data_IF_698220613227
#
_entry.id   IF_698220613227
#
_cell.length_a   1.000
_cell.length_b   1.000
_cell.length_c   1.000
_cell.angle_alpha   90.00
_cell.angle_beta   90.00
_cell.angle_gamma   90.00
#
_symmetry.space_group_name_H-M   'P 1'
#
loop_
_entity.id
_entity.type
_entity.pdbx_description
1 polymer ?
#
# COMPACT_ATOMS: atom_id res chain seq x y z
N UNK A 1 0.31 -23.53 29.06
CA UNK A 1 -0.65 -22.82 28.86
C UNK A 1 -1.72 -22.96 29.64
N UNK A 2 -1.76 -23.48 30.56
CA UNK A 2 -3.19 -23.35 31.93
C UNK A 2 -4.19 -22.25 31.65
N UNK A 3 -4.59 -21.77 31.25
CA UNK A 3 -5.98 -20.85 31.62
C UNK A 3 -5.99 -20.12 30.83
N UNK A 4 -4.87 -20.35 29.48
CA UNK A 4 -4.72 -19.36 28.05
C UNK A 4 -4.73 -19.97 26.78
N UNK A 5 -5.28 -19.24 26.10
CA UNK A 5 -5.43 -19.68 24.30
C UNK A 5 -4.49 -19.60 23.70
N UNK A 6 -4.03 -20.37 22.67
CA UNK A 6 -3.03 -20.24 21.68
C UNK A 6 -3.68 -19.95 20.17
N UNK A 7 -3.29 -18.75 19.43
CA UNK A 7 -4.03 -18.65 18.30
C UNK A 7 -2.87 -17.95 17.49
N UNK A 8 -3.03 -18.50 16.05
CA UNK A 8 -2.09 -17.65 15.14
C UNK A 8 -1.57 -16.21 15.25
N UNK A 9 -0.70 -15.71 15.00
CA UNK A 9 -0.23 -14.49 14.36
C UNK A 9 -1.30 -13.54 14.19
N UNK A 10 -1.67 -12.46 14.19
CA UNK A 10 -2.56 -11.91 13.54
C UNK A 10 -1.84 -10.97 12.46
N UNK A 11 -2.39 -11.08 10.96
CA UNK A 11 -1.97 -10.35 10.46
C UNK A 11 -2.67 -8.80 9.80
N UNK A 12 -2.10 -7.56 9.81
CA UNK A 12 -2.34 -6.60 9.38
C UNK A 12 -2.25 -6.31 7.97
N UNK A 13 -3.72 -6.02 7.12
CA UNK A 13 -3.04 -6.04 5.72
C UNK A 13 -3.42 -4.51 5.46
N UNK A 14 -3.31 -3.50 6.36
CA UNK A 14 -3.37 -2.52 5.67
C UNK A 14 -2.51 -1.31 6.70
N UNK A 15 -1.37 -1.04 6.56
CA UNK A 15 -0.19 -0.23 6.91
C UNK A 15 0.44 0.51 6.40
N UNK A 16 0.69 1.82 7.66
CA UNK A 16 1.68 2.49 6.47
C UNK A 16 2.77 2.59 7.90
N UNK A 17 3.90 1.78 7.68
CA UNK A 17 4.24 2.18 8.89
C UNK A 17 5.87 3.11 9.01
N UNK A 18 5.75 4.03 7.66
CA UNK A 18 6.38 5.28 8.51
C UNK A 18 6.00 6.38 9.05
N UNK A 19 4.20 6.18 9.31
CA UNK A 19 3.37 6.95 10.08
C UNK A 19 3.73 6.57 11.25
N UNK A 20 3.13 7.53 12.39
CA UNK A 20 3.41 7.63 13.93
C UNK A 20 1.77 7.99 14.44
N UNK A 21 0.79 7.50 13.36
CA UNK A 21 -0.31 7.93 14.14
C UNK A 21 -0.77 9.50 14.75
N UNK A 22 -0.31 10.06 14.58
CA UNK A 22 -0.69 11.56 14.58
C UNK A 22 -1.15 12.30 13.62
N UNK A 23 -1.83 13.58 13.90
CA UNK A 23 -3.09 13.80 12.78
C UNK A 23 -1.91 14.66 11.30
N UNK A 24 -0.72 14.88 12.10
CA UNK A 24 0.34 15.72 10.92
C UNK A 24 1.70 14.11 10.40
N UNK A 25 0.87 13.11 10.55
CA UNK A 25 1.85 11.78 10.29
C UNK A 25 2.65 12.34 8.87
N UNK A 26 1.92 12.57 7.56
CA UNK A 26 2.40 12.70 6.74
C UNK A 26 3.35 13.74 6.42
N UNK A 27 3.06 14.94 7.02
CA UNK A 27 4.06 15.97 7.37
C UNK A 27 5.60 15.93 7.57
N UNK A 28 5.65 14.79 8.80
CA UNK A 28 6.26 13.93 9.47
C UNK A 28 7.62 13.64 8.54
N UNK A 29 7.24 12.91 7.26
CA UNK A 29 8.01 12.16 6.56
C UNK A 29 8.68 13.56 5.12
N UNK A 30 8.37 14.58 5.48
CA UNK A 30 8.56 15.82 4.80
C UNK A 30 9.82 16.07 5.41
N UNK A 31 9.64 16.65 6.95
CA UNK A 31 10.13 17.07 8.12
C UNK A 31 11.52 16.72 8.78
N UNK A 32 11.34 15.15 8.59
CA UNK A 32 12.33 14.29 8.85
C UNK A 32 13.36 13.70 8.40
N UNK A 33 12.99 13.16 7.08
CA UNK A 33 13.66 12.86 5.52
C UNK A 33 13.74 11.04 5.81
N UNK A 34 13.90 10.26 4.80
CA UNK A 34 13.95 8.87 4.93
C UNK A 34 14.62 8.17 5.70
N UNK A 35 15.45 8.33 6.52
CA UNK A 35 16.46 7.65 7.28
C UNK A 35 15.41 7.59 8.84
N UNK A 36 15.24 8.91 8.91
CA UNK A 36 14.16 9.02 10.26
C UNK A 36 12.90 8.20 9.97
N UNK A 37 12.54 8.28 8.48
CA UNK A 37 11.38 7.38 8.64
C UNK A 37 11.35 6.18 8.26
N UNK A 38 12.42 5.51 8.09
CA UNK A 38 12.86 4.26 8.42
C UNK A 38 12.84 3.89 9.42
N UNK A 39 13.95 4.12 10.59
CA UNK A 39 13.78 3.90 11.86
C UNK A 39 12.60 3.66 12.26
N UNK A 40 11.74 4.86 12.21
CA UNK A 40 10.40 4.92 12.85
C UNK A 40 9.50 3.69 12.11
N UNK A 41 9.33 3.26 10.68
CA UNK A 41 9.39 2.34 10.03
C UNK A 41 9.37 0.88 11.09
N UNK A 42 10.83 1.05 11.56
CA UNK A 42 11.39 -0.50 12.24
C UNK A 42 10.44 -0.34 13.59
N UNK A 43 10.61 0.44 14.42
CA UNK A 43 10.22 0.94 15.54
C UNK A 43 8.82 0.41 15.74
N UNK A 44 8.04 1.37 14.58
CA UNK A 44 6.51 0.35 14.45
C UNK A 44 6.31 -0.96 14.40
N UNK A 45 6.52 -1.53 13.61
CA UNK A 45 6.68 -2.43 12.79
C UNK A 45 7.55 -3.60 14.04
N UNK A 46 8.21 -3.26 14.90
CA UNK A 46 8.61 -3.87 16.30
C UNK A 46 7.62 -3.81 17.48
N UNK A 47 6.91 -2.73 17.84
CA UNK A 47 6.15 -2.80 18.23
C UNK A 47 4.52 -3.42 17.98
N UNK A 48 4.38 -3.31 16.77
CA UNK A 48 3.47 -4.34 16.21
C UNK A 48 3.38 -6.23 16.62
N UNK A 49 4.52 -6.34 16.38
CA UNK A 49 5.17 -7.58 16.77
C UNK A 49 5.31 -8.03 18.36
N UNK A 50 5.39 -7.26 19.09
CA UNK A 50 5.05 -7.15 20.69
C UNK A 50 3.61 -6.92 21.15
N UNK A 51 2.60 -7.12 19.84
CA UNK A 51 0.98 -6.92 19.86
C UNK A 51 0.95 -7.80 19.51
N UNK A 52 1.49 -9.12 19.15
CA UNK A 52 1.25 -9.98 18.35
C UNK A 52 0.41 -10.22 17.25
N UNK A 53 0.53 -8.73 16.45
CA UNK A 53 0.64 -8.63 14.73
C UNK A 53 2.34 -9.34 14.39
N UNK A 54 1.90 -10.64 13.17
CA UNK A 54 3.23 -11.43 13.38
C UNK A 54 3.41 -10.69 11.32
N UNK A 55 2.29 -10.40 10.91
CA UNK A 55 2.57 -10.22 9.26
C UNK A 55 1.88 -8.53 9.28
N UNK A 56 2.65 -7.54 8.49
CA UNK A 56 1.66 -6.61 7.96
C UNK A 56 1.55 -6.54 6.43
N UNK A 57 0.92 -5.92 6.00
CA UNK A 57 1.25 -5.59 4.07
C UNK A 57 0.94 -3.96 4.50
N UNK A 58 2.47 -3.52 3.94
CA UNK A 58 2.73 -2.12 4.03
C UNK A 58 2.03 -1.57 2.34
N UNK A 59 1.16 -0.71 2.72
CA UNK A 59 0.52 -0.26 1.30
C UNK A 59 0.60 1.32 0.91
N UNK A 60 1.71 1.89 1.55
CA UNK A 60 2.64 3.07 0.84
C UNK A 60 3.43 3.53 1.89
N UNK A 61 4.57 3.61 1.30
CA UNK A 61 5.65 4.62 1.84
C UNK A 61 6.15 5.08 0.98
N UNK A 62 7.14 6.19 2.04
CA UNK A 62 7.94 7.43 0.92
C UNK A 62 9.24 6.14 0.01
N UNK A 63 9.37 6.60 -0.83
CA UNK A 63 10.72 6.25 -1.40
C UNK A 63 11.31 4.87 -1.20
N UNK A 64 9.79 3.72 -1.46
CA UNK A 64 9.99 2.39 -1.40
C UNK A 64 10.93 1.85 0.08
N UNK A 65 10.31 2.64 1.18
CA UNK A 65 10.79 2.43 2.45
C UNK A 65 10.82 0.91 2.80
N UNK A 66 9.35 0.27 2.53
CA UNK A 66 8.62 -0.70 2.90
C UNK A 66 9.63 -2.29 2.15
N UNK A 67 10.02 -1.37 1.15
CA UNK A 67 10.57 -2.60 0.44
C UNK A 67 12.13 -2.83 1.03
N UNK A 68 12.65 -2.10 1.74
CA UNK A 68 14.03 -1.37 2.41
C UNK A 68 14.14 -2.55 3.87
N UNK A 69 13.00 -2.40 4.45
CA UNK A 69 12.40 -2.73 5.48
C UNK A 69 11.99 -4.35 5.54
N UNK A 70 11.29 -4.73 3.99
CA UNK A 70 11.45 -6.06 4.16
C UNK A 70 12.63 -6.96 3.72
N UNK A 71 13.44 -5.90 2.75
CA UNK A 71 14.68 -6.99 2.51
C UNK A 71 15.26 -6.64 4.08
N UNK A 72 15.71 -6.15 4.85
CA UNK A 72 15.63 -6.36 6.48
C UNK A 72 15.97 -7.39 7.02
N UNK A 73 14.44 -7.88 6.94
CA UNK A 73 13.85 -8.68 7.76
C UNK A 73 14.14 -10.02 7.21
N UNK A 74 14.06 -10.15 5.52
CA UNK A 74 14.35 -11.32 5.17
C UNK A 74 16.04 -11.42 5.55
N UNK A 75 17.20 -10.48 5.34
CA UNK A 75 18.62 -11.07 5.55
C UNK A 75 18.46 -11.28 7.22
N UNK A 76 17.95 -11.00 8.00
CA UNK A 76 17.81 -11.33 9.85
C UNK A 76 18.01 -10.09 10.18
N UNK A 77 18.38 -8.51 9.78
CA UNK A 77 19.19 -8.11 10.39
C UNK A 77 18.34 -7.06 11.51
N UNK A 78 16.97 -7.33 10.85
CA UNK A 78 15.77 -6.80 12.06
C UNK A 78 15.42 -7.93 12.28
N UNK A 79 14.30 -8.06 13.75
CA UNK A 79 13.54 -9.06 14.55
C UNK A 79 12.30 -8.30 14.34
N UNK A 80 11.31 -8.25 13.38
CA UNK A 80 9.71 -7.78 13.87
C UNK A 80 9.33 -8.62 13.12
N UNK A 81 8.23 -8.02 12.90
CA UNK A 81 6.65 -8.61 11.84
C UNK A 81 7.29 -8.84 10.76
N UNK A 82 6.85 -9.60 10.21
CA UNK A 82 7.05 -9.78 8.41
C UNK A 82 6.21 -8.86 7.54
N UNK A 83 7.02 -8.34 6.60
CA UNK A 83 6.67 -7.42 5.90
C UNK A 83 6.65 -7.64 4.67
N UNK A 84 5.11 -7.38 3.86
CA UNK A 84 4.28 -7.68 2.62
C UNK A 84 4.28 -5.93 2.61
N UNK A 85 5.55 -5.75 1.68
CA UNK A 85 6.34 -4.54 0.99
C UNK A 85 5.14 -4.34 -0.29
N UNK A 86 4.63 -2.81 -0.39
CA UNK A 86 3.77 -2.64 -1.77
C UNK A 86 5.58 -0.97 -2.30
N UNK A 87 5.89 -0.45 -1.55
CA UNK A 87 6.76 0.42 -1.94
C UNK A 87 6.10 1.53 -2.06
N UNK A 88 6.54 2.68 -2.45
CA UNK A 88 5.68 4.09 -2.90
C UNK A 88 4.42 3.63 -3.47
N UNK A 89 3.24 4.42 -2.83
CA UNK A 89 2.20 3.99 -4.18
C UNK A 89 1.92 4.99 -5.17
N UNK A 90 1.21 4.10 -6.65
CA UNK A 90 1.42 5.47 -7.97
C UNK A 90 -0.02 5.76 -7.42
N UNK A 91 0.12 7.13 -7.90
CA UNK A 91 -0.86 8.26 -7.42
C UNK A 91 -1.14 9.42 -8.69
N UNK A 92 -2.55 9.99 -9.24
CA UNK A 92 -2.07 10.87 -9.85
C UNK A 92 -1.88 12.20 -9.14
N UNK A 93 -1.16 13.79 -10.10
CA UNK A 93 -0.75 14.59 -9.29
C UNK A 93 -1.64 15.07 -8.09
N UNK A 94 -3.46 14.61 -8.43
CA UNK A 94 -4.25 15.59 -7.36
C UNK A 94 -4.87 13.91 -6.82
N UNK A 95 -3.86 13.32 -6.45
CA UNK A 95 -3.77 12.12 -6.14
C UNK A 95 -4.32 12.31 -4.13
N UNK A 96 -4.53 11.27 -3.66
CA UNK A 96 -4.23 10.87 -1.89
C UNK A 96 -3.11 10.69 -1.66
N UNK A 97 -2.46 11.68 -0.32
CA UNK A 97 -1.14 11.55 0.18
C UNK A 97 -0.26 11.56 -0.65
N UNK A 98 0.44 12.26 -1.03
CA UNK A 98 1.35 12.84 -2.37
C UNK A 98 2.59 12.29 -1.58
N UNK A 99 3.35 12.30 -0.28
CA UNK A 99 4.09 11.68 0.44
C UNK A 99 4.71 10.77 0.09
N UNK A 100 3.86 9.71 0.18
CA UNK A 100 3.92 8.42 -0.36
C UNK A 100 3.78 7.60 -1.61
N UNK A 101 3.31 8.65 -2.32
CA UNK A 101 3.34 8.12 -3.62
C UNK A 101 4.65 8.81 -4.75
N UNK A 102 4.18 8.02 -6.04
CA UNK A 102 4.79 7.99 -7.26
C UNK A 102 3.91 8.75 -8.06
N UNK A 103 4.16 9.77 -8.96
CA UNK A 103 3.05 10.50 -9.96
C UNK A 103 2.99 9.71 -11.12
N UNK A 104 1.81 9.29 -11.52
CA UNK A 104 2.12 8.82 -12.96
C UNK A 104 0.37 8.49 -13.53
N UNK A 105 0.50 9.83 -14.16
CA UNK A 105 -0.93 10.18 -15.08
C UNK A 105 -1.18 9.67 -16.32
N UNK A 106 -0.33 9.24 -16.89
CA UNK A 106 -0.69 8.36 -18.39
C UNK A 106 0.25 6.62 -18.32
N UNK A 107 -0.63 6.12 -19.32
CA UNK A 107 -0.56 4.41 -19.03
C UNK A 107 1.04 4.72 -19.46
N UNK A 108 1.95 4.85 -20.04
CA UNK A 108 3.60 5.21 -20.07
C UNK A 108 4.10 5.65 -18.34
N UNK A 109 3.79 6.46 -18.11
CA UNK A 109 4.00 6.60 -16.72
C UNK A 109 3.88 5.83 -15.87
N UNK A 110 2.47 5.02 -15.86
CA UNK A 110 1.76 3.71 -15.08
C UNK A 110 2.89 2.62 -15.49
N UNK A 111 3.07 2.34 -16.80
CA UNK A 111 3.99 1.24 -17.10
C UNK A 111 5.07 1.70 -16.52
N UNK A 112 5.92 2.14 -16.55
CA UNK A 112 7.15 3.01 -16.11
C UNK A 112 6.92 2.18 -14.43
N UNK A 113 5.97 3.20 -13.52
CA UNK A 113 6.11 3.11 -12.57
C UNK A 113 5.93 1.50 -11.82
N UNK A 114 4.96 0.80 -12.69
CA UNK A 114 4.99 -1.01 -12.77
C UNK A 114 6.22 -1.40 -12.61
N UNK A 115 6.68 -1.11 -13.73
CA UNK A 115 7.75 -2.20 -13.96
C UNK A 115 9.11 -1.65 -13.11
N UNK A 116 9.29 -0.58 -12.70
CA UNK A 116 10.10 0.09 -11.86
C UNK A 116 10.32 -0.83 -10.50
N UNK A 117 8.63 -0.65 -10.17
CA UNK A 117 8.30 -1.89 -8.79
C UNK A 117 8.66 -2.61 -9.04
N UNK A 118 8.52 -3.86 -9.91
CA UNK A 118 9.02 -5.02 -10.08
C UNK A 118 10.33 -5.23 -10.59
N UNK A 119 11.06 -4.14 -10.72
CA UNK A 119 12.64 -4.43 -11.20
C UNK A 119 12.84 -4.48 -9.24
N UNK A 120 12.66 -3.72 -8.54
CA UNK A 120 12.79 -3.37 -7.13
C UNK A 120 12.41 -4.99 -6.27
N UNK A 121 11.47 -5.01 -6.68
CA UNK A 121 11.24 -6.59 -6.18
C UNK A 121 12.23 -7.57 -6.13
N UNK A 122 12.26 -7.46 -7.55
CA UNK A 122 13.33 -8.98 -8.03
C UNK A 122 14.44 -8.46 -7.67
N UNK A 123 15.36 -6.89 -7.32
CA UNK A 123 16.43 -6.82 -7.09
C UNK A 123 16.63 -7.36 -5.53
N UNK A 124 15.65 -7.15 -4.88
CA UNK A 124 16.01 -7.27 -3.10
C UNK A 124 15.35 -8.85 -2.96
N UNK A 125 14.85 -9.47 -4.08
CA UNK A 125 14.11 -11.13 -3.11
C UNK A 125 12.71 -10.89 -2.75
N UNK A 126 12.06 -10.05 -2.67
CA UNK A 126 10.68 -9.94 -2.54
C UNK A 126 9.85 -10.91 -3.34
N UNK A 127 9.03 -11.74 -2.80
CA UNK A 127 8.25 -12.90 -3.24
C UNK A 127 6.68 -12.31 -3.55
N UNK A 128 6.25 -12.28 -2.16
CA UNK A 128 4.79 -11.75 -2.16
C UNK A 128 4.83 -9.89 -2.41
N UNK A 129 4.27 -10.17 -3.85
CA UNK A 129 4.66 -8.60 -4.12
C UNK A 129 3.28 -8.21 -4.81
N UNK A 130 3.31 -6.73 -4.25
CA UNK A 130 1.98 -6.12 -4.25
C UNK A 130 2.31 -4.18 -4.57
N UNK A 131 1.66 -4.07 -5.56
CA UNK A 131 1.28 -2.60 -5.67
C UNK A 131 0.22 -1.85 -5.04
N UNK A 132 0.55 -0.19 -4.56
CA UNK A 132 -0.54 0.07 -4.46
C UNK A 132 -0.68 1.13 -5.03
N UNK A 133 -2.39 1.44 -5.61
CA UNK A 133 -2.58 2.32 -6.22
C UNK A 133 -3.79 3.62 -5.00
N UNK A 134 -3.90 4.58 -5.54
CA UNK A 134 -4.79 5.74 -5.13
C UNK A 134 -5.50 6.38 -5.71
N UNK A 135 -6.87 5.85 -5.97
CA UNK A 135 -7.75 6.07 -6.77
C UNK A 135 -8.88 7.00 -6.43
N UNK A 136 -9.18 7.33 -5.30
CA UNK A 136 -9.68 8.52 -5.09
C UNK A 136 -9.43 9.19 -3.90
N UNK A 137 -9.80 10.16 -4.03
CA UNK A 137 -9.54 11.46 -2.24
C UNK A 137 -9.70 10.51 -1.38
N UNK A 138 -9.29 11.21 0.19
CA UNK A 138 -9.73 10.48 1.29
C UNK A 138 -9.67 11.56 2.25
N UNK A 139 -9.97 10.98 3.67
CA UNK A 139 -10.34 11.90 4.88
C UNK A 139 -8.78 12.38 5.42
N UNK A 140 -7.73 12.09 4.52
CA UNK A 140 -6.39 12.75 5.66
C UNK A 140 -6.01 14.30 4.46
N UNK A 141 -6.79 14.07 3.24
CA UNK A 141 -5.81 14.98 2.14
C UNK A 141 -6.97 16.13 2.29
N UNK A 142 -6.18 17.57 1.05
CA UNK A 142 -7.12 18.63 0.65
C UNK A 142 -8.13 18.09 -0.49
N UNK A 143 -7.66 16.83 -1.23
CA UNK A 143 -8.61 16.49 -2.64
C UNK A 143 -10.26 16.39 -1.93
N UNK A 144 -11.07 16.44 -3.24
CA UNK A 144 -12.04 15.77 -2.78
C UNK A 144 -12.32 14.34 -2.77
N UNK A 145 -13.05 13.57 -2.03
CA UNK A 145 -13.03 12.28 -1.80
C UNK A 145 -13.81 11.42 -3.49
N UNK A 146 -15.05 12.45 -3.86
CA UNK A 146 -15.85 11.55 -5.23
C UNK A 146 -14.87 11.15 -5.88
N UNK A 147 -14.04 12.14 -6.90
CA UNK A 147 -13.87 11.39 -8.12
C UNK A 147 -12.61 10.18 -8.28
N UNK A 148 -12.74 9.18 -8.81
CA UNK A 148 -11.59 8.45 -9.58
C UNK A 148 -10.75 9.55 -10.48
N UNK A 149 -9.20 8.96 -9.99
CA UNK A 149 -8.21 9.87 -10.49
C UNK A 149 -7.61 9.12 -11.69
N UNK A 150 -8.16 7.89 -11.72
CA UNK A 150 -8.42 6.87 -13.18
C UNK A 150 -9.25 6.33 -13.17
N UNK A 151 -8.94 6.49 -15.08
CA UNK A 151 -10.44 5.71 -15.69
C UNK A 151 -10.16 4.34 -15.21
N UNK A 152 -11.80 3.92 -16.07
CA UNK A 152 -11.30 2.37 -15.78
C UNK A 152 -10.59 1.61 -16.70
N UNK A 153 -10.64 2.24 -18.18
CA UNK A 153 -9.03 1.33 -18.91
C UNK A 153 -7.88 1.82 -18.50
N UNK A 154 -7.63 2.84 -17.69
CA UNK A 154 -6.70 3.08 -16.95
C UNK A 154 -6.35 1.92 -15.77
N UNK A 155 -7.55 1.99 -15.02
CA UNK A 155 -7.07 0.93 -13.82
C UNK A 155 -7.65 -0.89 -14.59
N UNK A 156 -7.75 -0.98 -16.07
CA UNK A 156 -7.58 -1.76 -16.12
C UNK A 156 -6.30 -2.22 -17.21
N UNK A 157 -5.60 -0.99 -17.02
CA UNK A 157 -4.29 -1.38 -17.78
C UNK A 157 -3.55 -2.00 -16.55
N UNK A 158 -3.62 -1.48 -15.58
CA UNK A 158 -2.39 -1.25 -14.03
C UNK A 158 -2.94 -2.62 -14.25
N UNK A 159 -4.03 -3.40 -13.50
CA UNK A 159 -4.11 -5.08 -13.44
C UNK A 159 -3.80 -5.68 -13.84
N UNK A 160 -4.02 -5.23 -15.71
CA UNK A 160 -3.02 -5.91 -16.50
C UNK A 160 -1.82 -6.27 -16.59
N UNK A 161 -1.25 -5.40 -16.64
CA UNK A 161 0.42 -4.94 -16.65
C UNK A 161 0.86 -6.06 -14.82
N UNK A 162 -0.07 -5.43 -14.21
CA UNK A 162 0.74 -6.17 -12.75
C UNK A 162 1.03 -7.57 -13.24
N UNK A 163 -0.50 -7.75 -12.94
CA UNK A 163 -0.92 -9.54 -13.18
C UNK A 163 -0.02 -10.32 -14.10
N UNK A 164 0.19 -9.67 -15.36
CA UNK A 164 1.12 -9.90 -16.43
C UNK A 164 2.67 -10.13 -16.03
N UNK A 165 2.89 -9.32 -14.66
CA UNK A 165 4.30 -9.58 -13.78
C UNK A 165 3.87 -10.42 -12.62
N UNK A 166 3.30 -11.15 -12.32
CA UNK A 166 2.84 -11.72 -11.35
C UNK A 166 2.65 -10.93 -9.97
N UNK A 167 2.06 -9.56 -10.21
CA UNK A 167 2.29 -8.92 -8.65
C UNK A 167 0.39 -8.35 -8.35
N UNK A 168 0.24 -8.62 -7.57
CA UNK A 168 -1.50 -8.35 -7.26
C UNK A 168 -1.37 -6.57 -6.93
N UNK A 169 -2.34 -6.12 -6.51
CA UNK A 169 -2.88 -4.62 -7.00
C UNK A 169 -4.23 -4.51 -5.58
N UNK A 170 -3.55 -3.36 -5.09
CA UNK A 170 -4.48 -2.94 -3.69
C UNK A 170 -4.69 -1.29 -4.10
N UNK A 171 -5.74 -1.16 -4.01
CA UNK A 171 -6.26 0.53 -4.41
C UNK A 171 -7.04 0.84 -3.46
N UNK A 172 -6.90 2.06 -3.03
CA UNK A 172 -7.32 2.54 -2.16
C UNK A 172 -8.74 3.48 -2.84
N UNK A 173 -9.80 3.29 -2.46
CA UNK A 173 -10.71 3.66 -2.92
C UNK A 173 -12.05 4.07 -1.95
N UNK A 174 -12.70 4.88 -1.84
CA UNK A 174 -13.63 5.45 -1.06
C UNK A 174 -14.87 6.06 -1.44
N UNK A 175 -14.24 6.36 -2.37
CA UNK A 175 -16.00 6.60 -3.64
C UNK A 175 -16.78 5.40 -3.34
N UNK A 176 -18.36 5.01 -3.79
CA UNK A 176 -19.41 4.65 -4.95
C UNK A 176 -18.34 4.20 -5.94
N UNK A 177 -18.38 5.53 -6.81
CA UNK A 177 -17.58 5.21 -8.26
C UNK A 177 -16.58 4.27 -7.98
N UNK A 178 -16.01 5.09 -7.94
CA UNK A 178 -14.17 4.59 -7.89
C UNK A 178 -14.00 2.76 -7.49
N UNK A 179 -15.11 3.03 -6.00
CA UNK A 179 -15.04 1.39 -5.39
C UNK A 179 -15.67 0.33 -7.46
N UNK A 180 -16.45 0.98 -7.42
CA UNK A 180 -17.45 0.09 -8.56
C UNK A 180 -16.43 -0.14 -9.60
N UNK A 181 -15.83 0.93 -10.18
CA UNK A 181 -14.79 1.13 -11.18
C UNK A 181 -13.43 0.03 -10.76
N UNK A 182 -13.32 -0.03 -9.49
CA UNK A 182 -11.45 -1.25 -9.26
C UNK A 182 -12.73 -2.14 -9.21
N UNK A 183 -13.73 -2.68 -9.09
CA UNK A 183 -14.34 -3.57 -9.23
C UNK A 183 -14.51 -4.30 -10.23
N UNK A 184 -14.70 -3.56 -11.27
CA UNK A 184 -15.17 -3.97 -12.80
C UNK A 184 -13.53 -3.84 -13.63
N UNK A 185 -12.61 -3.13 -13.42
CA UNK A 185 -10.89 -3.46 -13.47
C UNK A 185 -10.23 -4.86 -13.39
N UNK A 186 -10.96 -5.60 -12.05
CA UNK A 186 -10.51 -6.47 -11.57
C UNK A 186 -9.36 -6.34 -10.24
N UNK A 187 -9.61 -5.58 -9.87
CA UNK A 187 -8.71 -5.03 -8.80
C UNK A 187 -8.41 -6.76 -7.51
N UNK A 188 -7.33 -6.66 -7.21
CA UNK A 188 -7.17 -8.10 -5.88
C UNK A 188 -7.49 -7.24 -5.03
N UNK A 189 -7.48 -6.23 -4.19
CA UNK A 189 -7.85 -5.64 -2.67
C UNK A 189 -8.19 -4.47 -3.42
N UNK A 190 -9.69 -3.73 -2.55
CA UNK A 190 -9.76 -2.20 -2.45
C UNK A 190 -10.29 -2.36 -0.95
N UNK A 191 -9.44 -0.87 -0.55
CA UNK A 191 -8.76 -0.61 0.80
C UNK A 191 -9.90 0.62 0.97
N UNK A 192 -10.60 0.39 2.23
CA UNK A 192 -11.42 0.78 3.05
C UNK A 192 -12.58 0.43 2.42
N UNK A 193 -13.18 0.67 0.88
CA UNK A 193 -14.21 -0.08 0.43
C UNK A 193 -15.52 0.11 0.80
N UNK A 194 -16.18 1.70 1.79
CA UNK A 194 -17.14 1.66 2.10
C UNK A 194 -18.51 1.73 1.09
N UNK A 195 -19.62 1.15 1.83
CA UNK A 195 -20.52 1.35 0.40
C UNK A 195 -20.87 0.27 -0.44
N UNK A 196 -20.60 -0.75 -0.63
CA UNK A 196 -20.27 -1.56 -1.96
C UNK A 196 -21.59 -2.07 -1.71
N UNK A 197 -22.46 -1.56 -2.91
CA UNK A 197 -23.45 -2.04 -3.66
C UNK A 197 -24.18 -3.28 -3.35
N UNK A 198 -24.98 -3.76 -2.77
CA UNK A 198 -24.89 -5.38 -3.37
C UNK A 198 -24.97 -5.95 -4.10
N UNK A 199 -25.21 -5.68 -5.47
CA UNK A 199 -24.98 -6.20 -6.89
C UNK A 199 -23.79 -6.11 -7.27
N UNK A 200 -22.76 -6.06 -6.46
CA UNK A 200 -21.32 -6.23 -6.95
C UNK A 200 -20.22 -7.09 -5.68
N UNK A 201 -21.59 -7.48 -4.87
CA UNK A 201 -20.49 -8.20 -3.45
C UNK A 201 -20.33 -9.81 -3.97
N UNK A 202 -20.78 -10.29 -5.29
CA UNK A 202 -20.43 -11.11 -5.55
C UNK A 202 -19.42 -11.43 -6.98
N UNK A 203 -18.83 -10.45 -7.42
CA UNK A 203 -18.10 -10.26 -8.44
C UNK A 203 -16.79 -10.23 -8.04
#
# INVERSE_FOLDING_TARGET
GEGKYLSPGIIDMHVHSTWDGSAISEDMDEMYGPYQAFLRSVHNVENSLKKGVTTIREVGSPKDLSIETAFAVEKGWIKVSRVIPCGSAIQSIYGHVPSIGTIANTKDELLYAIREKKTLFVKKGIRCQWIKIMDTGGAAGLEDVGPSMYDLDQLKFIVHEAHRLHMKVAVHAVSQEGIIECIKAGIDTIEHGPDIPDEYLDM
#
